data_IF_428643900229
#
_entry.id   IF_428643900229
#
_cell.length_a   1.000
_cell.length_b   1.000
_cell.length_c   1.000
_cell.angle_alpha   90.00
_cell.angle_beta   90.00
_cell.angle_gamma   90.00
#
_symmetry.space_group_name_H-M   'P 1'
#
loop_
_entity.id
_entity.type
_entity.pdbx_description
1 polymer ?
#
# COMPACT_ATOMS: atom_id res chain seq x y z
N UNK A 1 10.11 -12.64 -15.35
CA UNK A 1 10.82 -12.44 -13.82
C UNK A 1 9.85 -11.13 -13.98
N UNK A 2 9.02 -11.41 -13.22
CA UNK A 2 8.28 -10.69 -12.39
C UNK A 2 9.07 -9.65 -11.10
N UNK A 3 8.77 -8.26 -11.63
CA UNK A 3 9.21 -7.32 -10.79
C UNK A 3 8.87 -7.41 -9.29
N UNK A 4 9.60 -7.28 -8.41
CA UNK A 4 9.66 -7.15 -6.89
C UNK A 4 8.50 -6.03 -6.54
N UNK A 5 7.42 -5.92 -7.59
CA UNK A 5 6.23 -4.81 -6.56
C UNK A 5 5.65 -5.64 -5.75
N UNK A 6 5.14 -5.13 -4.53
CA UNK A 6 4.27 -5.13 -3.49
C UNK A 6 2.83 -5.46 -4.11
N UNK A 7 2.14 -5.21 -4.51
CA UNK A 7 0.44 -4.79 -4.53
C UNK A 7 -0.53 -5.64 -3.92
N UNK A 8 -1.23 -5.25 -2.98
CA UNK A 8 -2.32 -5.49 -2.19
C UNK A 8 -3.43 -4.80 -2.45
N UNK A 9 -4.83 -5.36 -2.52
CA UNK A 9 -5.71 -5.14 -2.69
C UNK A 9 -7.09 -5.24 -1.80
N UNK A 10 -7.80 -4.31 -1.19
CA UNK A 10 -8.95 -5.09 0.01
C UNK A 10 -10.23 -4.17 -0.85
N UNK A 11 -11.59 -5.05 -1.10
CA UNK A 11 -12.86 -4.88 -1.56
C UNK A 11 -13.81 -4.74 -0.71
N UNK A 12 -14.23 -3.76 -0.40
CA UNK A 12 -15.67 -3.69 0.49
C UNK A 12 -17.03 -3.83 -0.22
N UNK A 13 -16.97 -5.33 0.69
CA UNK A 13 -18.68 -5.28 -0.15
C UNK A 13 -19.70 -5.42 1.11
N UNK A 14 -20.98 -5.85 0.94
CA UNK A 14 -22.39 -5.70 2.02
C UNK A 14 -22.42 -6.92 1.35
N UNK A 15 -22.78 -7.92 2.64
CA UNK A 15 -23.06 -9.26 2.54
C UNK A 15 -24.24 -9.25 4.07
N UNK A 16 -25.29 -9.52 3.59
CA UNK A 16 -26.93 -10.05 4.27
C UNK A 16 -26.48 -8.44 4.90
N UNK A 17 -26.30 -7.31 4.40
CA UNK A 17 -26.78 -5.79 4.92
C UNK A 17 -25.32 -5.39 5.72
N UNK A 18 -24.24 -6.61 6.14
CA UNK A 18 -22.83 -6.28 6.65
C UNK A 18 -21.96 -5.85 5.97
N UNK A 19 -21.37 -4.59 6.03
CA UNK A 19 -19.62 -4.29 5.62
C UNK A 19 -19.08 -5.88 5.84
N UNK A 20 -18.42 -6.09 4.44
CA UNK A 20 -17.11 -7.28 4.58
C UNK A 20 -16.44 -6.62 3.58
N UNK A 21 -15.32 -7.20 4.14
CA UNK A 21 -13.25 -6.68 3.42
C UNK A 21 -12.86 -7.81 2.85
N UNK A 22 -12.80 -8.13 1.72
CA UNK A 22 -11.81 -9.03 0.86
C UNK A 22 -10.77 -8.22 0.47
N UNK A 23 -9.79 -9.32 1.15
CA UNK A 23 -8.33 -9.01 0.88
C UNK A 23 -7.66 -9.67 -0.26
N UNK A 24 -6.67 -9.41 -0.96
CA UNK A 24 -6.55 -10.57 -2.24
C UNK A 24 -5.35 -11.64 -1.75
N UNK A 25 -4.97 -10.91 -0.12
CA UNK A 25 -3.76 -12.13 0.45
C UNK A 25 -3.99 -13.10 1.24
N UNK A 26 -5.00 -12.41 2.60
CA UNK A 26 -5.28 -13.34 3.94
C UNK A 26 -6.95 -13.44 3.65
N UNK A 27 -7.87 -12.96 3.15
CA UNK A 27 -9.51 -14.16 2.96
C UNK A 27 -10.33 -12.58 3.73
N UNK A 28 -11.47 -12.64 3.29
CA UNK A 28 -12.42 -11.94 3.72
C UNK A 28 -12.58 -11.71 5.36
N UNK A 29 -13.07 -10.43 5.67
CA UNK A 29 -13.24 -10.13 7.46
C UNK A 29 -14.52 -9.16 7.32
N UNK A 30 -15.74 -9.89 8.37
CA UNK A 30 -16.25 -8.76 8.68
C UNK A 30 -15.77 -7.46 9.18
N UNK A 31 -16.40 -6.20 9.03
CA UNK A 31 -15.90 -5.40 9.18
C UNK A 31 -16.13 -4.44 10.84
N UNK A 32 -15.56 -4.53 11.66
CA UNK A 32 -15.87 -4.07 12.89
C UNK A 32 -16.87 -3.01 13.42
N UNK A 33 -17.86 -2.77 14.02
CA UNK A 33 -19.07 -2.03 14.47
C UNK A 33 -17.82 -0.72 15.12
N UNK A 34 -18.55 0.53 14.70
CA UNK A 34 -18.15 1.66 15.15
C UNK A 34 -16.88 2.17 14.47
N UNK A 35 -16.22 1.84 13.96
CA UNK A 35 -14.75 2.04 12.98
C UNK A 35 -15.36 2.13 11.32
N UNK A 36 -15.08 3.19 10.94
CA UNK A 36 -15.27 3.03 9.46
C UNK A 36 -14.62 2.60 8.56
N UNK A 37 -15.56 1.64 8.02
CA UNK A 37 -15.25 0.60 6.80
C UNK A 37 -13.72 0.84 6.08
N UNK A 38 -13.50 1.92 5.74
CA UNK A 38 -12.51 2.75 4.81
C UNK A 38 -10.98 2.45 5.85
N UNK A 39 -11.66 3.26 6.36
CA UNK A 39 -10.52 3.50 7.78
C UNK A 39 -9.85 1.78 8.45
N UNK A 40 -10.65 0.84 8.04
CA UNK A 40 -10.26 -0.52 8.36
C UNK A 40 -9.41 -1.23 7.31
N UNK A 41 -9.88 -0.82 5.97
CA UNK A 41 -9.76 -1.65 5.27
C UNK A 41 -7.74 -0.43 4.42
N UNK A 42 -7.90 0.53 4.80
CA UNK A 42 -6.54 1.03 4.89
C UNK A 42 -5.59 0.90 6.06
N UNK A 43 -6.38 0.81 7.42
CA UNK A 43 -5.37 -0.01 7.89
C UNK A 43 -4.89 -1.89 8.08
N UNK A 44 -5.58 -2.08 7.29
CA UNK A 44 -5.55 -4.00 6.80
C UNK A 44 -4.67 -3.83 5.68
N UNK A 45 -4.37 -2.68 4.98
CA UNK A 45 -3.32 -2.86 3.78
C UNK A 45 -1.72 -2.08 4.50
N UNK A 46 -2.04 -1.40 5.33
CA UNK A 46 -0.91 -1.11 6.24
C UNK A 46 0.00 -1.80 6.94
N UNK A 47 -0.63 -2.92 7.59
CA UNK A 47 -0.36 -4.42 8.12
C UNK A 47 0.59 -5.29 7.20
N UNK A 48 -0.14 -5.54 5.66
CA UNK A 48 0.77 -6.13 4.71
C UNK A 48 2.15 -5.14 4.54
N UNK A 49 2.21 -4.08 4.06
CA UNK A 49 3.15 -3.30 4.17
C UNK A 49 4.25 -3.76 5.26
N UNK A 50 3.90 -3.66 6.17
CA UNK A 50 4.75 -3.62 7.46
C UNK A 50 5.13 -5.27 7.59
N UNK A 51 4.61 -6.27 6.89
CA UNK A 51 4.71 -7.42 7.30
C UNK A 51 5.67 -7.91 6.03
N UNK A 52 5.55 -6.83 4.68
CA UNK A 52 6.50 -7.40 3.98
C UNK A 52 7.28 -6.78 3.33
N UNK A 53 8.63 -5.81 4.05
CA UNK A 53 9.52 -5.30 4.20
C UNK A 53 10.45 -5.22 2.63
N UNK A 54 10.26 -4.44 2.09
CA UNK A 54 10.99 -3.99 0.64
C UNK A 54 12.81 -3.70 1.07
N UNK A 55 13.36 -4.39 0.58
CA UNK A 55 14.84 -4.10 0.33
C UNK A 55 15.25 -2.91 -0.23
N UNK A 56 16.12 -1.93 0.40
CA UNK A 56 16.72 -0.85 -0.75
C UNK A 56 17.14 -0.62 -1.98
N UNK A 57 17.78 -2.06 -2.11
CA UNK A 57 18.00 -2.18 -3.56
C UNK A 57 17.45 -2.48 -4.22
N UNK A 58 16.26 -2.97 -4.02
CA UNK A 58 14.67 -3.31 -5.06
C UNK A 58 13.76 -2.15 -4.58
N UNK A 59 14.10 -0.73 -4.17
CA UNK A 59 13.38 0.56 -4.01
C UNK A 59 13.42 1.11 -5.30
N UNK A 60 14.11 0.94 -6.65
CA UNK A 60 14.09 1.36 -7.69
C UNK A 60 13.43 0.84 -8.77
N UNK A 61 12.76 1.23 -9.63
CA UNK A 61 11.90 0.68 -10.93
C UNK A 61 12.51 0.10 -11.52
N UNK A 62 12.68 -1.45 -11.56
CA UNK A 62 13.70 -2.18 -12.82
C UNK A 62 12.92 -2.27 -14.36
N UNK A 63 12.01 -1.60 -14.55
CA UNK A 63 10.76 -1.47 -15.94
C UNK A 63 12.04 -0.98 -17.02
N UNK A 64 13.04 -0.19 -16.92
CA UNK A 64 14.39 -0.09 -17.77
C UNK A 64 13.85 -0.56 -19.38
N UNK A 65 12.95 0.43 -19.63
CA UNK A 65 11.80 0.65 -21.46
C UNK A 65 11.58 -0.71 -21.88
N UNK A 66 11.66 -1.76 -20.69
CA UNK A 66 10.79 -3.07 -21.41
C UNK A 66 9.31 -3.38 -21.10
N UNK A 67 8.83 -2.34 -21.19
CA UNK A 67 7.16 -2.28 -20.82
C UNK A 67 7.03 -2.76 -19.38
N UNK A 68 6.47 -1.27 -18.48
CA UNK A 68 5.98 -1.05 -17.66
C UNK A 68 4.64 -1.07 -17.86
N UNK A 69 3.32 -2.15 -17.83
CA UNK A 69 2.07 -2.08 -18.07
C UNK A 69 1.34 -1.00 -17.80
N UNK A 70 1.68 0.29 -17.16
CA UNK A 70 1.35 1.42 -16.82
C UNK A 70 1.51 2.38 -17.42
N UNK A 71 2.45 2.02 -18.37
CA UNK A 71 2.90 3.20 -19.26
C UNK A 71 2.39 3.13 -20.79
N UNK A 72 2.22 4.32 -21.48
CA UNK A 72 1.40 4.07 -22.80
C UNK A 72 1.80 5.57 -23.42
N UNK A 73 2.90 6.20 -23.65
CA UNK A 73 4.10 5.42 -24.52
C UNK A 73 5.18 4.70 -23.73
N UNK A 74 5.96 4.48 -24.37
CA UNK A 74 7.32 3.64 -23.28
C UNK A 74 8.58 5.13 -23.67
N UNK A 75 7.88 5.72 -22.01
CA UNK A 75 8.81 6.80 -21.29
C UNK A 75 10.12 5.93 -20.45
N UNK A 76 11.08 6.20 -20.67
CA UNK A 76 11.98 5.05 -19.92
C UNK A 76 11.37 5.40 -18.06
N UNK A 77 11.19 4.54 -17.98
CA UNK A 77 10.74 4.88 -16.46
C UNK A 77 11.92 3.92 -15.37
N UNK A 78 13.10 5.15 -15.06
CA UNK A 78 13.97 4.65 -14.21
C UNK A 78 14.12 6.10 -12.77
N UNK A 79 13.55 5.29 -11.82
CA UNK A 79 13.76 6.32 -10.86
C UNK A 79 12.87 5.38 -9.50
N UNK A 80 12.80 6.07 -8.13
CA UNK A 80 12.59 5.43 -6.92
C UNK A 80 11.00 4.70 -6.95
N UNK A 81 10.75 3.62 -6.55
CA UNK A 81 8.98 3.24 -6.11
C UNK A 81 9.39 4.17 -5.24
N UNK A 82 7.78 4.50 -5.71
CA UNK A 82 7.12 5.16 -4.48
C UNK A 82 5.85 4.23 -4.23
N UNK A 83 5.45 4.09 -3.25
CA UNK A 83 4.17 3.53 -1.93
C UNK A 83 2.78 4.39 -2.75
N UNK A 84 2.11 3.72 -3.55
CA UNK A 84 0.95 4.34 -3.95
C UNK A 84 -0.41 3.62 -3.17
N UNK A 85 -1.67 4.29 -2.85
CA UNK A 85 -2.59 3.93 -2.26
C UNK A 85 -3.84 4.56 -3.55
N UNK A 86 -4.49 3.71 -3.96
CA UNK A 86 -5.47 3.73 -5.21
C UNK A 86 -7.14 3.19 -4.51
N UNK A 87 -7.55 4.53 -5.21
CA UNK A 87 -9.18 4.29 -4.60
C UNK A 87 -9.98 4.45 -5.77
N UNK A 88 -10.79 3.34 -5.89
CA UNK A 88 -11.69 3.25 -7.29
C UNK A 88 -13.09 2.45 -6.62
N UNK A 89 -13.98 2.23 -7.66
CA UNK A 89 -15.44 1.63 -7.47
C UNK A 89 -15.86 2.85 -6.47
N UNK A 90 -16.00 3.87 -6.43
CA UNK A 90 -16.85 4.74 -5.38
C UNK A 90 -16.12 4.77 -3.84
N UNK A 91 -14.80 4.31 -3.82
CA UNK A 91 -14.89 3.96 -2.88
C UNK A 91 -14.46 2.64 -1.92
N UNK A 92 -15.22 1.77 -2.78
CA UNK A 92 -14.85 0.23 -2.33
C UNK A 92 -14.12 -0.19 -2.39
N UNK A 93 -12.86 -0.34 -3.61
CA UNK A 93 -11.69 -0.85 -3.91
C UNK A 93 -10.24 -0.22 -3.77
N UNK A 94 -9.78 -0.27 -2.64
CA UNK A 94 -8.36 0.46 -2.39
C UNK A 94 -7.24 -0.66 -2.20
N UNK A 95 -6.49 0.07 -2.95
CA UNK A 95 -5.00 -1.14 -3.67
C UNK A 95 -4.06 -0.56 -3.36
N UNK A 96 -3.05 -1.35 -2.14
CA UNK A 96 -1.58 -0.46 -2.12
C UNK A 96 -0.64 -1.06 -2.62
N UNK A 97 0.25 -0.30 -3.62
CA UNK A 97 0.87 -1.23 -4.65
C UNK A 97 2.70 -0.36 -4.56
N UNK A 98 3.72 -0.87 -4.78
CA UNK A 98 4.85 -0.13 -5.06
C UNK A 98 4.65 0.07 -6.62
N UNK A 99 4.90 1.80 -6.70
CA UNK A 99 5.21 1.92 -8.47
C UNK A 99 6.13 3.03 -8.43
N UNK A 100 6.93 3.27 -10.05
CA UNK A 100 7.45 4.14 -9.77
C UNK A 100 7.12 5.38 -10.25
N UNK A 101 7.85 6.68 -9.56
CA UNK A 101 7.44 7.96 -9.43
C UNK A 101 6.96 8.53 -11.13
N UNK A 102 7.34 7.49 -11.89
CA UNK A 102 6.32 8.04 -13.26
C UNK A 102 5.64 7.31 -13.92
N UNK A 103 5.10 6.10 -13.15
CA UNK A 103 3.87 5.70 -13.36
C UNK A 103 2.51 6.35 -12.10
N UNK A 104 3.11 6.25 -10.83
CA UNK A 104 2.06 7.15 -10.18
C UNK A 104 1.32 8.23 -10.69
N UNK A 105 2.25 9.06 -11.32
CA UNK A 105 1.72 10.39 -11.92
C UNK A 105 -0.21 9.70 -13.04
N UNK A 106 0.61 8.83 -13.43
CA UNK A 106 -0.34 7.98 -14.27
C UNK A 106 -1.27 7.42 -13.94
N UNK A 107 -1.62 7.03 -12.79
CA UNK A 107 -2.83 6.36 -12.40
C UNK A 107 -4.11 7.20 -11.49
N UNK A 108 -4.95 7.40 -12.56
CA UNK A 108 -6.34 8.02 -12.12
C UNK A 108 -6.52 7.64 -10.09
N UNK A 109 -6.91 8.52 -9.47
CA UNK A 109 -7.46 8.53 -8.16
C UNK A 109 -6.48 7.48 -7.22
N UNK A 110 -5.05 7.94 -7.31
CA UNK A 110 -3.72 7.41 -6.60
C UNK A 110 -3.49 8.43 -5.68
N UNK A 111 -3.55 8.24 -4.46
CA UNK A 111 -2.41 8.87 -3.93
C UNK A 111 -0.96 8.53 -3.37
N UNK A 112 -0.02 8.83 -3.46
CA UNK A 112 1.41 8.98 -3.00
C UNK A 112 1.63 8.71 -1.54
N UNK A 113 1.89 7.89 -0.97
CA UNK A 113 2.06 7.39 0.79
C UNK A 113 3.11 7.48 1.14
N UNK A 114 4.11 8.20 1.86
CA UNK A 114 5.27 8.39 2.73
C UNK A 114 5.31 6.72 3.17
N UNK A 115 6.41 5.93 2.95
CA UNK A 115 6.69 4.28 2.99
C UNK A 115 7.23 4.62 4.55
N UNK A 116 6.45 4.22 5.77
CA UNK A 116 6.58 4.41 7.52
C UNK A 116 8.52 4.02 7.31
N UNK A 117 9.26 5.00 7.77
CA UNK A 117 10.69 5.21 8.44
C UNK A 117 10.53 3.69 8.97
N UNK A 118 11.47 2.56 8.64
CA UNK A 118 11.96 1.45 8.85
C UNK A 118 12.85 1.78 9.92
N UNK A 119 12.33 1.42 11.12
CA UNK A 119 13.49 1.09 12.40
C UNK A 119 14.92 0.54 11.84
N UNK A 120 15.70 0.88 11.35
CA UNK A 120 17.18 0.61 11.37
C UNK A 120 17.15 -0.46 12.72
N UNK A 121 17.71 -1.77 12.25
CA UNK A 121 18.52 -2.53 13.09
C UNK A 121 18.55 -1.88 14.17
N UNK A 122 18.33 -1.22 15.39
CA UNK A 122 19.18 -0.84 16.09
C UNK A 122 20.21 -1.62 16.92
N UNK A 123 21.31 -1.56 16.84
CA UNK A 123 22.41 -1.97 17.78
C UNK A 123 21.95 -1.80 18.96
N UNK A 124 21.41 -2.80 19.65
CA UNK A 124 21.60 -3.20 21.20
C UNK A 124 20.72 -1.88 22.08
N UNK A 125 20.00 -0.89 22.24
CA UNK A 125 19.41 -1.27 23.82
C UNK A 125 17.93 -1.21 23.91
N UNK A 126 17.45 -0.65 25.30
CA UNK A 126 15.90 -1.62 25.25
C UNK A 126 15.25 -0.16 26.01
N UNK A 127 13.55 -0.30 25.58
CA UNK A 127 12.73 0.64 25.58
C UNK A 127 12.33 1.62 26.25
N UNK A 128 11.43 2.77 25.94
CA UNK A 128 9.85 2.66 26.48
C UNK A 128 9.02 2.87 25.40
N UNK A 129 8.13 2.24 25.21
CA UNK A 129 6.90 2.80 24.66
C UNK A 129 6.45 3.47 24.23
N UNK A 130 6.55 3.88 22.73
CA UNK A 130 5.66 4.54 22.10
C UNK A 130 5.58 4.62 20.18
N UNK A 131 5.33 3.17 20.31
CA UNK A 131 5.18 2.31 18.52
C UNK A 131 3.74 2.78 17.73
N UNK A 132 3.00 3.27 18.52
CA UNK A 132 1.84 3.42 18.56
C UNK A 132 0.93 4.72 18.05
N UNK A 133 1.35 6.01 18.22
CA UNK A 133 1.18 6.94 17.42
C UNK A 133 1.29 7.71 16.13
N UNK A 134 2.69 6.96 15.60
CA UNK A 134 3.41 7.68 14.33
C UNK A 134 2.92 6.75 13.34
N UNK A 135 1.95 5.58 13.54
CA UNK A 135 1.37 4.54 12.91
C UNK A 135 0.02 5.00 12.80
N UNK A 136 -0.77 5.38 13.43
CA UNK A 136 -2.36 6.28 13.50
C UNK A 136 -1.55 7.21 12.72
N UNK A 137 -1.15 8.33 12.91
CA UNK A 137 -1.39 9.47 11.71
C UNK A 137 -0.87 9.16 10.39
N UNK A 138 -0.06 8.48 10.02
CA UNK A 138 0.61 8.16 8.60
C UNK A 138 -0.94 6.61 7.44
N UNK A 139 -1.46 6.13 8.86
CA UNK A 139 -3.17 5.25 8.17
C UNK A 139 -4.12 6.45 7.95
N UNK A 140 -3.75 7.55 8.77
CA UNK A 140 -4.99 8.26 8.23
C UNK A 140 -4.82 9.31 7.07
N UNK A 141 -3.47 9.51 6.07
CA UNK A 141 -2.67 9.71 5.78
C UNK A 141 -2.96 9.00 4.20
N UNK A 142 -3.24 7.62 4.42
CA UNK A 142 -3.74 6.68 3.61
C UNK A 142 -5.20 6.89 3.45
#
# INVERSE_FOLDING_TARGET
MALPARAWSVTISAHDGRPTVTCSVCHSFAARPGIPVPRQARHHLAGHLLGTPLPAHLRTCQCREHGCVWHRPPTACSGPLALLLICSDNGRTWRLADACRGCSRSIPHAATVPEPPRAAPLTSSPPPAELTADHGEWVEAL
#
